data_IF_672913832830
#
_entry.id   IF_672913832830
#
_cell.length_a   1.000
_cell.length_b   1.000
_cell.length_c   1.000
_cell.angle_alpha   90.00
_cell.angle_beta   90.00
_cell.angle_gamma   90.00
#
_symmetry.space_group_name_H-M   'P 1'
#
loop_
_entity.id
_entity.type
_entity.pdbx_description
1 polymer ?
#
# COMPACT_ATOMS: atom_id res chain seq x y z
N UNK A 1 -33.12 -3.27 -0.63
CA UNK A 1 -32.87 -3.94 0.56
C UNK A 1 -31.63 -3.80 1.44
N UNK A 2 -30.89 -4.66 1.32
CA UNK A 2 -29.70 -4.48 1.87
C UNK A 2 -28.70 -3.00 2.62
N UNK A 3 -28.82 -1.87 1.91
CA UNK A 3 -28.49 -0.62 1.78
C UNK A 3 -29.12 -0.05 3.43
N UNK A 4 -30.22 -0.21 3.28
CA UNK A 4 -31.68 0.47 4.66
C UNK A 4 -31.15 -0.49 5.80
N UNK A 5 -30.69 -2.03 5.51
CA UNK A 5 -30.45 -2.55 6.56
C UNK A 5 -29.16 -2.60 7.15
N UNK A 6 -28.54 -2.06 6.26
CA UNK A 6 -26.87 -1.37 6.76
C UNK A 6 -26.74 -0.31 7.07
N UNK A 7 -28.08 0.97 6.68
CA UNK A 7 -27.79 2.12 7.69
C UNK A 7 -28.60 1.88 9.17
N UNK A 8 -28.76 0.73 9.07
CA UNK A 8 -29.84 0.18 10.57
C UNK A 8 -28.83 -0.15 11.66
N UNK A 9 -27.98 -1.29 10.81
CA UNK A 9 -27.08 -1.70 11.68
C UNK A 9 -26.25 -0.71 11.84
N UNK A 10 -25.61 0.33 11.16
CA UNK A 10 -24.81 1.18 12.03
C UNK A 10 -25.05 2.17 13.01
N UNK A 11 -26.12 1.83 13.75
CA UNK A 11 -26.73 2.47 14.65
C UNK A 11 -27.14 1.13 15.79
N UNK A 12 -26.55 0.12 15.62
CA UNK A 12 -26.51 -1.20 16.62
C UNK A 12 -25.04 -0.99 17.66
N UNK A 13 -25.55 -1.37 18.38
CA UNK A 13 -24.33 -0.81 19.40
C UNK A 13 -22.51 -2.43 19.33
N UNK A 14 -22.38 -1.94 18.05
CA UNK A 14 -21.24 -2.76 17.49
C UNK A 14 -20.11 -1.74 17.34
N UNK A 15 -18.57 -2.02 17.70
CA UNK A 15 -17.42 -0.75 17.11
C UNK A 15 -17.14 -1.95 15.84
N UNK A 16 -17.24 -3.01 15.45
CA UNK A 16 -16.78 -3.35 14.35
C UNK A 16 -17.52 -4.47 13.83
N UNK A 17 -17.44 -4.36 12.32
CA UNK A 17 -18.33 -5.76 11.54
C UNK A 17 -17.25 -6.88 10.98
N UNK A 18 -17.38 -8.12 11.37
CA UNK A 18 -16.37 -8.86 10.28
C UNK A 18 -17.32 -9.58 9.38
N UNK A 19 -16.23 -9.22 7.84
CA UNK A 19 -16.79 -9.33 6.97
C UNK A 19 -15.97 -10.76 5.93
N UNK A 20 -16.92 -11.69 5.26
CA UNK A 20 -15.87 -12.35 4.47
C UNK A 20 -14.75 -11.38 3.07
N UNK A 21 -13.15 -12.03 2.99
CA UNK A 21 -12.74 -11.13 2.31
C UNK A 21 -11.31 -11.82 1.36
N UNK A 22 -11.46 -12.12 0.45
CA UNK A 22 -10.66 -13.69 -0.05
C UNK A 22 -10.31 -14.68 0.29
N UNK A 23 -11.53 -15.04 0.99
CA UNK A 23 -11.07 -16.56 1.78
C UNK A 23 -10.93 -16.34 3.30
N UNK A 24 -10.25 -15.09 3.39
CA UNK A 24 -9.93 -14.94 5.21
C UNK A 24 -11.24 -13.90 5.17
N UNK A 25 -10.93 -12.93 6.68
CA UNK A 25 -12.17 -11.82 7.04
C UNK A 25 -11.64 -11.36 7.23
N UNK A 26 -12.54 -9.42 7.01
CA UNK A 26 -11.86 -8.48 7.66
C UNK A 26 -12.81 -7.78 8.76
N UNK A 27 -12.21 -7.14 9.79
CA UNK A 27 -12.81 -6.23 10.72
C UNK A 27 -12.81 -4.87 10.30
N UNK A 28 -14.66 -4.67 9.63
CA UNK A 28 -14.52 -2.90 9.47
C UNK A 28 -14.67 -2.10 11.06
N UNK A 29 -13.51 -1.45 11.96
CA UNK A 29 -14.13 -0.72 11.99
C UNK A 29 -14.86 0.57 12.30
N UNK A 30 -15.74 0.65 12.82
CA UNK A 30 -16.65 1.85 12.83
C UNK A 30 -15.78 3.16 12.23
N UNK A 31 -14.67 3.51 12.74
CA UNK A 31 -13.64 4.57 12.40
C UNK A 31 -12.66 4.24 11.29
N UNK A 32 -12.63 3.11 10.48
CA UNK A 32 -11.94 3.38 9.16
C UNK A 32 -12.54 3.53 7.89
N UNK A 33 -12.35 3.92 6.96
CA UNK A 33 -12.61 4.85 5.37
C UNK A 33 -12.78 3.68 4.82
N UNK A 34 -11.02 2.56 5.02
CA UNK A 34 -10.35 2.09 4.13
C UNK A 34 -11.51 0.40 3.88
N UNK A 35 -11.64 0.24 5.57
CA UNK A 35 -12.64 -1.02 5.32
C UNK A 35 -13.97 -0.82 5.32
N UNK A 36 -14.81 0.63 5.08
CA UNK A 36 -15.78 1.17 4.48
C UNK A 36 -16.32 1.08 3.29
N UNK A 37 -14.60 0.90 2.40
CA UNK A 37 -14.88 1.03 1.14
C UNK A 37 -14.97 -0.55 0.35
N UNK A 38 -13.89 -1.27 1.21
CA UNK A 38 -13.98 -2.93 0.97
C UNK A 38 -15.30 -3.65 1.25
N UNK A 39 -15.76 -3.26 1.95
CA UNK A 39 -17.66 -3.57 2.71
C UNK A 39 -18.38 -3.21 1.39
N UNK A 40 -18.02 -2.12 0.71
CA UNK A 40 -19.03 -1.13 -0.21
C UNK A 40 -18.98 -1.70 -1.44
N UNK A 41 -17.64 -2.34 -1.82
CA UNK A 41 -16.77 -2.58 -3.58
C UNK A 41 -17.08 -4.06 -3.22
N UNK A 42 -17.40 -4.90 -2.05
CA UNK A 42 -17.24 -6.28 -2.43
C UNK A 42 -16.25 -7.21 -2.75
N UNK A 43 -15.02 -6.35 -1.50
CA UNK A 43 -14.03 -6.88 -1.07
C UNK A 43 -12.67 -6.37 -2.27
N UNK A 44 -13.04 -5.56 -2.91
CA UNK A 44 -11.87 -4.84 -3.96
C UNK A 44 -12.63 -3.06 -3.96
N UNK A 45 -12.20 -2.61 -2.93
CA UNK A 45 -12.21 -1.01 -3.20
C UNK A 45 -11.29 -0.40 -4.36
N UNK A 46 -9.78 -0.67 -4.35
CA UNK A 46 -9.41 -0.30 -5.79
C UNK A 46 -9.23 -1.12 -6.64
N UNK A 47 -10.66 -1.26 -7.82
CA UNK A 47 -10.64 -2.80 -8.27
C UNK A 47 -9.67 -2.98 -9.50
N UNK A 48 -8.55 -1.55 -10.08
CA UNK A 48 -7.73 -2.06 -10.96
C UNK A 48 -6.30 -2.27 -10.33
N UNK A 49 -6.12 -1.83 -9.17
CA UNK A 49 -5.02 -1.73 -8.33
C UNK A 49 -4.91 -3.29 -7.73
N UNK A 50 -6.03 -3.42 -7.24
CA UNK A 50 -6.02 -5.21 -6.37
C UNK A 50 -6.53 -6.05 -7.66
N UNK A 51 -6.57 -5.83 -8.45
CA UNK A 51 -6.95 -6.58 -9.77
C UNK A 51 -5.34 -6.70 -10.28
N UNK A 52 -4.43 -6.12 -10.38
CA UNK A 52 -3.30 -6.02 -10.63
C UNK A 52 -2.11 -7.17 -9.20
N UNK A 53 -2.46 -6.70 -8.46
CA UNK A 53 -2.02 -7.36 -7.27
C UNK A 53 -2.54 -8.81 -7.23
N UNK A 54 -3.67 -9.16 -7.84
CA UNK A 54 -4.51 -10.69 -7.99
C UNK A 54 -3.74 -10.72 -9.42
N UNK A 55 -3.17 -11.14 -9.92
CA UNK A 55 -3.06 -11.39 -11.36
C UNK A 55 -0.84 -11.56 -11.19
N UNK A 56 -0.86 -10.66 -10.67
CA UNK A 56 1.07 -10.70 -10.54
C UNK A 56 1.21 -11.19 -9.81
N UNK A 57 1.04 -11.27 -8.32
CA UNK A 57 1.88 -12.01 -7.32
C UNK A 57 1.56 -13.72 -7.44
N UNK A 58 2.41 -14.45 -6.82
CA UNK A 58 2.39 -15.45 -6.91
C UNK A 58 2.50 -16.12 -5.20
N UNK A 59 1.91 -17.66 -5.03
CA UNK A 59 2.35 -18.25 -3.54
C UNK A 59 3.93 -18.11 -3.41
N UNK A 60 4.63 -17.77 -2.29
CA UNK A 60 6.13 -17.56 -1.95
C UNK A 60 6.47 -16.54 -2.39
N UNK A 61 5.82 -15.40 -3.30
CA UNK A 61 6.67 -14.04 -3.44
C UNK A 61 6.48 -13.61 -1.83
N UNK A 62 7.33 -12.60 -1.78
CA UNK A 62 7.44 -11.49 -1.05
C UNK A 62 6.79 -10.58 -1.40
N UNK A 63 5.81 -9.68 -0.14
CA UNK A 63 5.16 -8.60 -0.76
C UNK A 63 5.45 -7.41 0.61
N UNK A 64 5.10 -6.16 -0.42
CA UNK A 64 5.62 -4.62 0.71
C UNK A 64 4.38 -3.74 0.97
N UNK A 65 4.25 -3.49 2.00
CA UNK A 65 2.75 -3.09 2.00
C UNK A 65 2.79 -1.66 2.82
N UNK A 66 3.07 -0.33 2.21
CA UNK A 66 3.80 0.98 2.92
C UNK A 66 2.20 1.51 2.75
N UNK A 67 1.89 1.84 4.25
CA UNK A 67 1.02 2.91 4.63
C UNK A 67 -0.96 1.54 4.44
N UNK A 68 -0.01 0.40 5.29
CA UNK A 68 -0.74 -0.69 4.95
C UNK A 68 -2.61 -0.57 5.75
N UNK A 69 -2.20 0.84 6.38
CA UNK A 69 -3.94 1.09 6.84
C UNK A 69 -4.22 -0.18 7.69
N UNK A 70 -5.58 -0.26 7.99
CA UNK A 70 -6.17 -1.35 8.38
C UNK A 70 -5.95 -2.48 7.98
N UNK A 71 -5.44 -2.60 7.07
CA UNK A 71 -4.38 -4.17 6.19
C UNK A 71 -5.35 -4.56 5.07
N UNK A 72 -5.70 -3.67 4.49
CA UNK A 72 -7.03 -3.82 3.11
C UNK A 72 -6.20 -4.96 2.20
N UNK A 73 -4.89 -4.55 1.42
CA UNK A 73 -3.83 -4.57 0.66
C UNK A 73 -2.72 -5.84 1.45
N UNK A 74 -2.87 -5.60 2.82
CA UNK A 74 -1.71 -6.66 3.31
C UNK A 74 -2.99 -8.21 3.82
N UNK A 75 -4.09 -8.01 4.13
CA UNK A 75 -4.68 -9.44 3.84
C UNK A 75 -5.14 -10.18 2.34
N UNK A 76 -5.38 -9.14 1.41
CA UNK A 76 -5.39 -9.76 0.23
C UNK A 76 -3.96 -10.21 -0.54
N UNK A 77 -2.93 -9.69 0.21
CA UNK A 77 -1.47 -10.21 -0.30
C UNK A 77 -1.35 -11.29 0.23
N UNK A 78 -1.50 -11.54 1.66
CA UNK A 78 -1.61 -12.90 2.75
C UNK A 78 -1.95 -13.92 1.97
N UNK A 79 -3.35 -13.55 1.31
CA UNK A 79 -4.21 -14.63 0.91
C UNK A 79 -3.66 -15.11 -0.79
N UNK A 80 -2.57 -14.25 -1.55
CA UNK A 80 -2.08 -14.69 -2.21
C UNK A 80 -0.92 -15.40 -2.53
N UNK A 81 0.03 -15.19 -1.33
CA UNK A 81 1.40 -15.25 -1.33
C UNK A 81 1.21 -16.85 -0.51
N UNK A 82 0.27 -16.74 0.47
CA UNK A 82 0.09 -18.03 1.43
C UNK A 82 1.21 -18.13 2.61
N UNK A 83 0.94 -19.52 3.16
CA UNK A 83 2.13 -19.59 4.75
C UNK A 83 3.24 -19.71 3.62
N UNK A 84 3.77 -20.01 2.76
CA UNK A 84 5.44 -19.46 2.34
C UNK A 84 5.77 -18.54 1.60
N UNK A 85 4.80 -17.59 1.66
CA UNK A 85 5.32 -16.11 1.14
C UNK A 85 5.79 -15.40 2.45
N UNK A 86 5.80 -14.01 2.20
CA UNK A 86 6.04 -13.02 3.18
C UNK A 86 5.38 -11.86 2.81
N UNK A 87 4.73 -10.75 3.92
CA UNK A 87 3.92 -9.77 3.58
C UNK A 87 4.87 -8.83 5.07
N UNK A 88 5.53 -7.92 4.09
CA UNK A 88 5.96 -6.70 5.62
C UNK A 88 4.78 -5.45 5.65
N UNK A 89 4.10 -4.85 6.43
CA UNK A 89 3.16 -4.14 6.80
C UNK A 89 3.29 -3.16 7.65
N UNK A 90 3.91 -1.83 6.90
CA UNK A 90 4.24 -1.03 7.65
C UNK A 90 2.98 -0.01 8.03
N UNK A 91 2.92 0.86 9.11
CA UNK A 91 1.62 1.27 9.76
C UNK A 91 1.80 2.40 11.05
N UNK A 92 2.56 3.60 10.77
CA UNK A 92 3.13 3.79 12.04
C UNK A 92 1.91 4.28 12.96
N UNK A 93 0.62 4.70 12.71
CA UNK A 93 -0.06 5.20 13.32
C UNK A 93 -0.87 3.99 14.21
N UNK A 94 -0.94 4.58 15.79
CA UNK A 94 -1.23 3.74 16.54
C UNK A 94 -2.40 2.70 16.62
N UNK A 95 -2.83 3.68 16.62
CA UNK A 95 -5.08 3.15 16.45
C UNK A 95 -5.38 2.33 15.16
N UNK A 96 -4.13 2.83 14.05
CA UNK A 96 -4.89 1.81 12.95
C UNK A 96 -3.62 0.79 12.37
N UNK A 97 -2.64 0.84 13.41
CA UNK A 97 -1.85 -0.59 13.46
C UNK A 97 -2.35 -1.31 14.77
N UNK A 98 -3.55 -0.72 15.33
CA UNK A 98 -3.47 -1.64 16.20
C UNK A 98 -4.97 -2.99 15.34
N UNK A 99 -5.80 -2.29 14.55
CA UNK A 99 -6.72 -2.42 13.67
C UNK A 99 -6.20 -3.73 12.72
N UNK A 100 -4.86 -3.25 12.13
CA UNK A 100 -4.08 -3.78 11.39
C UNK A 100 -3.47 -5.05 12.04
N UNK A 101 -3.10 -5.21 13.40
CA UNK A 101 -2.73 -6.06 14.04
C UNK A 101 -3.91 -7.22 14.64
N UNK A 102 -5.46 -6.98 14.45
CA UNK A 102 -6.60 -7.26 14.95
C UNK A 102 -6.54 -8.11 13.82
N UNK A 103 -6.85 -7.58 12.71
CA UNK A 103 -7.00 -8.16 11.07
C UNK A 103 -6.02 -9.61 11.18
N UNK A 104 -4.55 -9.48 11.34
CA UNK A 104 -3.44 -10.28 10.92
C UNK A 104 -4.18 -11.84 12.13
N UNK A 105 -4.04 -11.23 13.37
CA UNK A 105 -4.45 -12.25 14.53
C UNK A 105 -5.80 -12.99 13.91
N UNK A 106 -6.85 -12.13 13.77
CA UNK A 106 -8.32 -12.89 13.49
C UNK A 106 -7.96 -13.96 12.26
N UNK A 107 -7.02 -13.75 11.54
CA UNK A 107 -6.75 -15.11 10.31
C UNK A 107 -5.53 -15.72 10.54
N UNK A 108 -4.98 -15.53 11.81
CA UNK A 108 -3.34 -16.24 11.97
C UNK A 108 -2.57 -15.96 11.39
N UNK A 109 -2.39 -14.80 10.28
CA UNK A 109 -1.78 -15.10 9.32
C UNK A 109 0.24 -14.93 9.67
N UNK A 110 0.31 -16.15 9.61
CA UNK A 110 1.92 -16.51 10.02
C UNK A 110 2.75 -15.71 9.35
N UNK A 111 2.51 -15.56 7.81
CA UNK A 111 3.25 -14.52 6.81
C UNK A 111 3.26 -13.44 6.73
N UNK A 112 2.39 -13.09 7.54
CA UNK A 112 2.48 -11.41 7.56
C UNK A 112 3.34 -10.80 9.07
N UNK A 113 4.23 -9.89 8.95
CA UNK A 113 4.73 -9.34 9.89
C UNK A 113 4.55 -7.67 9.88
N UNK A 114 3.90 -7.08 11.20
CA UNK A 114 3.64 -5.77 11.08
C UNK A 114 4.04 -4.99 11.94
N UNK A 115 4.65 -3.49 11.19
CA UNK A 115 5.86 -3.09 11.75
C UNK A 115 5.45 -1.86 12.14
N UNK A 116 6.19 -0.82 13.26
CA UNK A 116 5.50 0.64 13.60
C UNK A 116 6.34 1.45 13.11
N UNK A 117 6.99 1.44 11.84
CA UNK A 117 7.51 2.47 11.23
C UNK A 117 6.88 2.96 10.11
N UNK A 118 7.49 4.08 9.47
CA UNK A 118 7.12 4.85 8.37
C UNK A 118 8.42 4.74 7.55
N UNK A 119 8.15 4.55 6.14
CA UNK A 119 9.20 3.96 5.25
C UNK A 119 9.54 5.54 4.82
N UNK A 120 11.13 6.07 4.69
CA UNK A 120 11.17 7.79 4.28
C UNK A 120 12.36 7.30 3.79
N UNK A 121 13.11 8.52 2.96
CA UNK A 121 14.24 8.18 2.65
C UNK A 121 15.76 8.40 3.56
N UNK A 122 15.28 8.38 4.77
CA UNK A 122 16.16 8.31 5.79
C UNK A 122 15.54 7.84 7.11
N UNK A 123 16.51 6.96 8.03
CA UNK A 123 15.77 6.93 9.39
C UNK A 123 15.64 7.86 10.21
N UNK A 124 15.15 7.83 11.03
CA UNK A 124 15.11 9.31 11.95
C UNK A 124 13.41 9.18 12.64
N UNK A 125 12.68 10.13 13.29
CA UNK A 125 11.74 10.68 13.90
C UNK A 125 11.45 11.62 13.08
N UNK A 126 9.61 11.11 13.11
CA UNK A 126 8.59 12.41 12.54
C UNK A 126 7.36 12.32 13.11
N UNK A 127 6.48 13.56 12.71
CA UNK A 127 5.16 14.20 13.48
C UNK A 127 3.75 13.25 12.31
N UNK A 128 3.13 12.35 13.02
CA UNK A 128 1.77 11.97 12.35
C UNK A 128 0.99 12.77 13.27
N UNK A 129 0.36 13.29 11.68
CA UNK A 129 -1.06 14.64 12.33
C UNK A 129 -2.06 13.23 12.34
N UNK A 130 -2.76 13.34 13.63
CA UNK A 130 -3.98 12.74 13.10
C UNK A 130 -5.62 13.31 12.73
N UNK A 131 -5.73 13.69 11.21
CA UNK A 131 -6.90 14.44 10.81
C UNK A 131 -8.31 13.40 10.81
N UNK A 132 -9.07 13.95 10.90
CA UNK A 132 -10.25 13.05 10.18
C UNK A 132 -9.94 13.04 8.92
N UNK A 133 -9.85 11.55 9.17
CA UNK A 133 -9.47 10.74 7.46
C UNK A 133 -8.16 10.10 7.13
N UNK A 134 -7.25 11.12 7.32
CA UNK A 134 -6.24 10.99 6.28
C UNK A 134 -4.66 11.00 7.66
N UNK A 135 -4.14 10.45 7.76
CA UNK A 135 -2.80 10.11 7.93
C UNK A 135 -1.47 10.77 7.65
N UNK A 136 -1.58 11.80 7.72
CA UNK A 136 -0.38 12.77 6.81
C UNK A 136 0.46 13.10 8.08
N UNK A 137 1.71 12.02 7.17
CA UNK A 137 3.49 11.94 8.05
C UNK A 137 3.70 13.01 7.41
N UNK A 138 4.05 14.20 8.60
CA UNK A 138 4.60 15.41 8.20
C UNK A 138 6.18 15.38 8.93
N UNK A 139 7.46 15.68 8.41
CA UNK A 139 8.54 15.30 8.63
C UNK A 139 9.16 17.09 9.31
N UNK A 140 8.39 17.29 9.97
CA UNK A 140 8.50 18.74 11.52
C UNK A 140 9.44 18.61 12.06
N UNK A 141 10.16 19.26 12.20
CA UNK A 141 11.27 19.02 13.55
C UNK A 141 10.11 19.00 15.19
N UNK A 142 10.14 18.81 16.11
CA UNK A 142 9.62 18.47 16.96
C UNK A 142 9.37 19.66 17.68
N UNK A 143 10.02 20.89 17.63
CA UNK A 143 9.46 21.58 18.54
C UNK A 143 8.40 23.10 17.63
N UNK A 144 7.84 22.38 16.09
CA UNK A 144 7.02 23.65 15.64
C UNK A 144 5.27 23.05 16.36
N UNK A 145 4.97 24.24 17.48
CA UNK A 145 3.83 23.99 18.22
C UNK A 145 2.41 23.91 17.40
N UNK A 146 1.94 22.91 17.28
CA UNK A 146 0.91 22.57 16.55
C UNK A 146 -0.53 22.84 17.39
N UNK A 147 -1.74 23.29 17.06
CA UNK A 147 -2.80 23.53 17.73
C UNK A 147 -4.33 22.30 17.26
N UNK A 148 -3.90 21.41 18.42
CA UNK A 148 -5.61 21.03 19.04
C UNK A 148 -5.45 19.87 18.23
N UNK A 149 -4.72 19.02 17.14
CA UNK A 149 -5.14 17.59 16.86
C UNK A 149 -3.96 16.69 17.65
N UNK A 150 -4.12 15.06 17.35
CA UNK A 150 -3.13 14.30 18.05
C UNK A 150 -2.40 13.86 16.82
N UNK A 151 -1.38 14.97 17.31
CA UNK A 151 0.10 14.61 16.86
C UNK A 151 0.88 13.66 17.89
N UNK A 152 0.93 12.36 16.89
CA UNK A 152 1.82 10.97 17.42
C UNK A 152 3.44 10.93 16.83
N UNK A 153 4.23 10.83 17.48
CA UNK A 153 5.32 10.83 17.45
C UNK A 153 5.74 9.31 16.59
N UNK A 154 6.28 9.06 15.71
CA UNK A 154 6.59 7.91 15.06
C UNK A 154 8.31 7.90 14.62
N UNK A 155 8.73 6.64 13.98
CA UNK A 155 9.94 6.35 13.83
C UNK A 155 10.02 5.88 12.48
N UNK A 156 11.28 6.86 11.32
CA UNK A 156 11.42 6.43 10.01
C UNK A 156 12.71 5.67 9.66
N UNK A 157 12.15 4.67 9.04
CA UNK A 157 13.52 3.85 8.44
C UNK A 157 13.20 4.02 7.11
N UNK A 158 14.58 3.30 6.34
CA UNK A 158 14.50 2.94 4.90
C UNK A 158 13.99 1.93 4.49
N UNK A 159 13.80 1.57 3.36
CA UNK A 159 13.87 0.15 3.18
C UNK A 159 14.97 -0.71 2.60
N UNK A 160 16.02 0.07 2.29
CA UNK A 160 17.55 -0.67 2.25
C UNK A 160 18.09 -1.22 3.61
N UNK A 161 17.63 -0.54 4.64
CA UNK A 161 18.21 -0.42 5.93
C UNK A 161 17.28 -2.10 6.99
N UNK A 162 15.94 -1.87 6.28
CA UNK A 162 15.01 -2.55 7.28
C UNK A 162 15.07 -4.14 6.15
N UNK A 163 15.55 -4.12 5.32
CA UNK A 163 15.36 -5.12 4.48
C UNK A 163 16.29 -5.79 3.69
N UNK A 164 17.92 -5.70 4.33
CA UNK A 164 19.11 -5.32 3.16
C UNK A 164 19.44 -6.58 2.66
N UNK A 165 18.75 -7.60 3.05
CA UNK A 165 19.11 -9.04 2.54
C UNK A 165 17.63 -9.80 1.74
N UNK A 166 16.89 -9.11 1.66
CA UNK A 166 15.96 -9.60 1.25
C UNK A 166 14.74 -9.31 -0.53
N UNK A 167 14.70 -9.90 -0.86
CA UNK A 167 13.64 -9.09 -2.14
C UNK A 167 12.79 -9.62 -2.35
N UNK A 168 12.13 -8.32 -2.57
CA UNK A 168 10.40 -8.41 -2.53
C UNK A 168 9.73 -8.70 -4.27
N UNK A 169 8.45 -9.20 -4.49
CA UNK A 169 8.52 -9.27 -5.87
C UNK A 169 7.25 -7.74 -5.64
N UNK A 170 7.00 -7.09 -5.32
CA UNK A 170 6.08 -6.07 -5.16
C UNK A 170 6.25 -5.03 -3.96
N UNK A 171 5.87 -3.99 -3.52
CA UNK A 171 5.51 -2.83 -2.83
C UNK A 171 3.86 -2.31 -3.58
N UNK A 172 3.50 -1.87 -2.72
CA UNK A 172 2.09 -1.05 -2.17
C UNK A 172 2.81 0.51 -1.81
N UNK A 173 2.60 1.28 -2.25
CA UNK A 173 3.17 2.64 -1.57
C UNK A 173 1.75 3.91 -1.63
N UNK A 174 1.37 3.96 -0.97
CA UNK A 174 0.36 5.45 -0.19
C UNK A 174 0.62 5.93 1.11
N UNK A 175 1.06 7.03 1.28
CA UNK A 175 1.30 7.40 2.45
C UNK A 175 1.14 9.12 2.24
N UNK A 176 0.29 9.55 2.20
CA UNK A 176 -0.44 10.88 1.86
C UNK A 176 0.44 11.82 1.21
N UNK A 177 1.47 11.66 0.12
CA UNK A 177 2.45 12.52 -0.55
C UNK A 177 3.97 12.28 -0.30
N UNK A 178 3.99 11.39 0.84
CA UNK A 178 5.03 10.45 1.39
C UNK A 178 6.28 9.39 0.42
N UNK A 179 5.42 9.35 -0.66
CA UNK A 179 5.77 7.81 -1.18
C UNK A 179 7.35 8.09 -2.01
N UNK A 180 7.45 9.52 -2.78
CA UNK A 180 9.05 9.55 -3.54
C UNK A 180 10.32 10.04 -2.36
N UNK A 181 9.83 9.45 -0.89
CA UNK A 181 10.46 9.60 0.00
C UNK A 181 10.56 7.67 0.43
N UNK A 182 9.92 7.74 0.30
CA UNK A 182 9.89 6.13 0.63
C UNK A 182 10.45 5.23 -0.58
N UNK A 183 10.37 6.00 -1.70
CA UNK A 183 10.93 5.16 -3.08
C UNK A 183 12.27 5.25 -2.96
N UNK A 184 13.54 6.49 -2.71
CA UNK A 184 14.59 7.07 -2.31
C UNK A 184 14.83 5.80 -1.10
N UNK A 185 13.98 5.95 0.11
CA UNK A 185 14.68 4.80 0.63
C UNK A 185 14.52 3.21 0.26
N UNK A 186 14.52 3.18 -0.93
CA UNK A 186 14.79 1.86 -1.91
C UNK A 186 15.39 1.79 -2.64
N UNK A 187 16.37 2.72 -3.20
CA UNK A 187 17.56 2.30 -4.31
C UNK A 187 17.75 1.64 -4.44
N UNK A 188 18.17 0.90 -3.30
CA UNK A 188 19.37 -0.18 -3.00
C UNK A 188 18.40 -1.42 -3.54
N UNK A 189 17.40 -1.38 -3.31
CA UNK A 189 16.34 -2.60 -3.72
C UNK A 189 16.10 -2.29 -5.31
N UNK A 190 15.85 -1.07 -5.90
CA UNK A 190 15.81 -0.81 -7.14
C UNK A 190 16.68 -0.63 -7.90
N UNK A 191 17.72 -0.81 -7.50
CA UNK A 191 19.60 -1.72 -8.23
C UNK A 191 19.63 -2.58 -7.96
N UNK A 192 19.40 -4.09 -7.16
CA UNK A 192 19.22 -5.13 -7.02
C UNK A 192 19.04 -5.57 -8.68
N UNK A 193 19.36 -7.43 -9.08
CA UNK A 193 19.24 -7.99 -10.00
C UNK A 193 17.93 -8.60 -10.24
N UNK A 194 17.00 -8.43 -9.09
CA UNK A 194 15.78 -8.60 -9.00
C UNK A 194 15.04 -7.50 -8.58
N UNK A 195 14.83 -6.22 -9.20
CA UNK A 195 14.20 -4.94 -8.89
C UNK A 195 12.82 -5.25 -8.44
N UNK A 196 12.19 -4.75 -8.10
CA UNK A 196 10.69 -4.90 -7.46
C UNK A 196 9.92 -3.83 -8.26
N UNK A 197 8.30 -4.50 -8.62
CA UNK A 197 7.53 -3.60 -9.03
C UNK A 197 6.88 -2.55 -7.72
N UNK A 198 6.68 -1.50 -8.25
CA UNK A 198 6.22 -1.16 -7.25
C UNK A 198 4.82 -0.32 -7.73
N UNK A 199 3.07 -0.11 -7.20
CA UNK A 199 2.13 0.78 -7.03
C UNK A 199 2.40 1.54 -6.32
N UNK A 200 1.98 2.69 -7.19
CA UNK A 200 2.16 4.14 -6.33
C UNK A 200 1.45 4.66 -6.51
N UNK A 201 0.91 5.56 -5.20
CA UNK A 201 -0.32 6.55 -5.58
C UNK A 201 0.25 7.92 -6.07
N UNK A 202 -0.17 8.81 -6.94
CA UNK A 202 0.24 9.83 -7.53
C UNK A 202 -0.94 10.84 -7.65
N UNK A 203 -1.66 11.54 -6.29
CA UNK A 203 -2.35 12.65 -5.90
C UNK A 203 -1.78 13.94 -6.41
N UNK A 204 -0.77 14.30 -5.87
CA UNK A 204 0.13 15.56 -5.95
C UNK A 204 0.20 15.84 -5.10
N UNK A 205 -0.17 15.26 -3.63
CA UNK A 205 -0.27 15.80 -2.56
C UNK A 205 1.85 15.32 -2.27
N UNK A 206 2.72 15.05 -3.01
CA UNK A 206 3.93 15.05 -3.12
C UNK A 206 4.86 15.99 -2.82
N UNK A 207 3.81 17.19 -3.58
CA UNK A 207 3.74 18.47 -3.39
C UNK A 207 3.97 19.09 -1.78
N UNK A 208 3.50 18.60 -0.98
CA UNK A 208 3.72 18.54 0.80
C UNK A 208 5.11 18.28 1.38
N UNK A 209 5.64 17.33 0.31
CA UNK A 209 7.40 17.06 0.47
C UNK A 209 8.34 17.90 -0.03
N UNK A 210 7.73 18.62 -1.03
CA UNK A 210 8.69 19.71 -1.79
C UNK A 210 8.70 18.77 -3.28
N UNK A 211 8.24 17.91 -3.68
CA UNK A 211 8.67 16.87 -4.80
C UNK A 211 7.30 17.02 -5.83
N UNK A 212 7.65 17.42 -7.05
CA UNK A 212 6.90 17.79 -7.75
C UNK A 212 6.81 16.25 -8.59
N UNK A 213 5.48 15.96 -8.55
CA UNK A 213 5.17 14.39 -9.33
C UNK A 213 5.54 14.05 -11.07
N UNK A 214 6.23 14.90 -11.80
CA UNK A 214 7.22 15.44 -13.29
C UNK A 214 8.57 14.83 -12.93
N UNK A 215 9.31 15.13 -12.02
CA UNK A 215 10.69 15.31 -10.70
C UNK A 215 11.09 13.84 -10.90
N UNK A 216 9.33 13.57 -9.74
CA UNK A 216 9.65 11.73 -9.04
C UNK A 216 9.19 10.86 -10.87
N UNK A 217 8.45 11.23 -11.46
CA UNK A 217 8.90 10.38 -12.48
C UNK A 217 9.79 10.17 -13.51
N UNK A 218 10.95 11.23 -13.33
CA UNK A 218 12.41 11.51 -13.97
C UNK A 218 13.10 10.72 -12.90
N UNK A 219 12.87 10.49 -12.20
CA UNK A 219 13.71 9.69 -10.54
C UNK A 219 13.39 8.28 -10.82
N UNK A 220 12.28 8.18 -11.28
CA UNK A 220 12.39 6.74 -11.72
C UNK A 220 12.63 6.43 -12.90
N UNK A 221 12.52 6.77 -14.20
CA UNK A 221 13.12 7.09 -15.57
C UNK A 221 14.55 7.05 -15.66
N UNK A 222 14.90 7.68 -14.57
CA UNK A 222 16.82 7.62 -13.86
C UNK A 222 16.92 6.21 -13.74
N UNK A 223 16.58 5.67 -12.50
CA UNK A 223 16.74 4.11 -12.02
C UNK A 223 16.11 3.13 -12.59
N UNK A 224 15.66 3.79 -14.29
CA UNK A 224 15.62 2.30 -15.02
C UNK A 224 14.10 1.71 -14.89
N UNK A 225 13.26 2.54 -14.21
CA UNK A 225 12.00 1.98 -14.33
C UNK A 225 11.03 2.82 -15.33
N UNK A 226 10.27 2.07 -16.10
CA UNK A 226 9.02 2.96 -16.98
C UNK A 226 7.62 2.55 -16.06
N UNK A 227 6.87 4.00 -16.02
CA UNK A 227 5.68 3.68 -14.94
C UNK A 227 4.99 3.82 -16.37
N UNK A 228 3.33 3.11 -15.67
CA UNK A 228 2.25 2.92 -16.47
C UNK A 228 0.55 2.80 -15.86
N UNK A 229 -0.47 2.36 -16.56
CA UNK A 229 -1.18 2.09 -15.64
C UNK A 229 -1.84 0.57 -16.19
N UNK A 230 -2.55 -0.19 -15.02
CA UNK A 230 -2.75 -1.23 -15.26
C UNK A 230 -4.00 -1.26 -15.89
N UNK A 231 -4.80 -1.90 -17.36
CA UNK A 231 -5.63 -2.06 -17.94
C UNK A 231 -6.03 -3.43 -17.35
N UNK A 232 -7.61 -3.62 -16.99
CA UNK A 232 -8.14 -4.61 -15.99
C UNK A 232 -8.60 -5.77 -17.26
N UNK A 233 -9.21 -5.14 -18.36
CA UNK A 233 -9.55 -5.71 -19.61
C UNK A 233 -9.01 -6.61 -20.44
N UNK A 234 -7.70 -5.82 -20.90
CA UNK A 234 -6.99 -7.11 -21.58
C UNK A 234 -5.46 -7.46 -20.67
N UNK A 235 -5.57 -7.37 -19.38
CA UNK A 235 -4.75 -7.77 -18.48
C UNK A 235 -3.15 -7.05 -18.97
N UNK A 236 -2.75 -5.92 -19.12
CA UNK A 236 -1.77 -5.18 -19.51
C UNK A 236 -1.52 -3.53 -18.32
N UNK A 237 -0.06 -3.45 -19.14
CA UNK A 237 0.13 -2.05 -18.20
C UNK A 237 0.37 -1.56 -19.49
N UNK A 238 -0.33 0.12 -19.63
CA UNK A 238 0.07 1.17 -20.79
C UNK A 238 0.98 1.75 -20.07
N UNK A 239 2.45 1.61 -20.96
CA UNK A 239 3.50 2.53 -20.23
C UNK A 239 3.50 3.81 -21.04
N UNK A 240 3.52 5.04 -19.82
CA UNK A 240 3.27 6.27 -20.22
C UNK A 240 4.19 7.44 -19.05
N UNK A 241 4.79 8.31 -20.10
CA UNK A 241 5.33 9.03 -19.13
C UNK A 241 4.39 10.28 -18.63
N UNK A 242 3.46 10.72 -18.97
CA UNK A 242 2.49 11.49 -18.47
C UNK A 242 0.88 11.14 -17.94
N UNK A 243 0.96 10.13 -16.62
CA UNK A 243 0.19 9.35 -15.94
C UNK A 243 -1.24 9.94 -15.74
N UNK A 244 -0.14 11.49 -15.23
CA UNK A 244 -1.83 12.50 -14.75
C UNK A 244 -2.77 12.83 -15.64
N UNK A 245 -2.26 12.08 -16.96
CA UNK A 245 -3.44 12.52 -18.17
C UNK A 245 -4.31 11.56 -18.35
N UNK A 246 -4.37 10.73 -17.58
CA UNK A 246 -5.13 9.22 -17.49
C UNK A 246 -6.42 9.80 -16.41
N UNK A 247 -6.14 10.76 -15.64
CA UNK A 247 -7.15 10.42 -14.80
C UNK A 247 -7.41 9.03 -13.20
N UNK A 248 -6.49 8.56 -13.86
CA UNK A 248 -5.82 7.50 -12.52
C UNK A 248 -4.55 7.79 -11.66
N UNK A 249 -5.07 7.69 -10.15
CA UNK A 249 -4.20 8.08 -8.85
C UNK A 249 -2.98 7.15 -9.43
N UNK A 250 -3.26 5.83 -9.22
CA UNK A 250 -2.69 4.74 -8.84
C UNK A 250 -1.96 4.65 -9.94
N UNK A 251 -0.18 4.28 -9.96
CA UNK A 251 0.37 4.12 -11.02
C UNK A 251 1.34 2.46 -10.70
N UNK A 252 1.31 1.84 -12.00
CA UNK A 252 2.92 0.70 -11.93
C UNK A 252 4.50 1.41 -12.56
N UNK A 253 4.78 1.21 -11.37
CA UNK A 253 6.74 1.44 -12.16
C UNK A 253 7.18 -0.17 -12.02
N UNK A 254 7.70 -0.37 -13.40
CA UNK A 254 8.23 -1.30 -13.60
C UNK A 254 9.49 -1.20 -13.98
N UNK A 255 10.67 -2.19 -14.12
CA UNK A 255 11.83 -1.81 -13.91
C UNK A 255 11.87 -2.28 -15.34
N UNK A 256 12.79 -2.16 -16.27
CA UNK A 256 12.84 -2.10 -18.00
C UNK A 256 13.70 -3.42 -17.43
N UNK A 257 14.46 -4.03 -16.68
CA UNK A 257 14.97 -5.70 -17.42
C UNK A 257 14.02 -6.55 -16.55
N UNK A 258 12.80 -6.16 -16.29
CA UNK A 258 11.49 -7.10 -15.79
C UNK A 258 10.32 -6.92 -16.29
N UNK A 259 10.45 -5.75 -17.79
CA UNK A 259 8.82 -5.89 -18.00
C UNK A 259 8.19 -7.08 -18.96
N UNK A 260 9.04 -7.65 -19.28
CA UNK A 260 8.91 -9.23 -20.04
C UNK A 260 8.30 -10.04 -19.57
N UNK A 261 9.11 -10.58 -17.73
CA UNK A 261 8.46 -11.14 -16.81
C UNK A 261 7.14 -11.11 -16.38
N UNK A 262 6.75 -9.15 -15.76
CA UNK A 262 5.62 -9.20 -15.81
C UNK A 262 4.92 -9.29 -16.48
N UNK A 263 4.57 -8.96 -17.66
CA UNK A 263 4.01 -9.42 -19.03
C UNK A 263 3.55 -10.69 -19.39
N UNK A 264 4.48 -11.52 -19.05
CA UNK A 264 4.36 -13.12 -18.85
C UNK A 264 3.48 -13.61 -17.42
N UNK A 265 3.73 -13.39 -16.37
CA UNK A 265 2.94 -13.02 -15.18
C UNK A 265 1.20 -12.67 -15.26
N UNK A 266 1.18 -11.53 -16.14
CA UNK A 266 -0.13 -11.13 -16.35
C UNK A 266 -1.03 -11.81 -17.07
N UNK A 267 -0.35 -12.48 -18.33
CA UNK A 267 -0.85 -13.52 -19.52
C UNK A 267 -1.45 -14.87 -18.50
N UNK A 268 -0.37 -15.67 -18.12
CA UNK A 268 -0.93 -16.65 -17.08
C UNK A 268 -2.65 -16.66 -16.90
N UNK A 269 -3.28 -17.64 -17.28
CA UNK A 269 -4.71 -17.72 -16.78
C UNK A 269 -4.20 -18.66 -15.11
N UNK A 270 -4.52 -17.68 -14.23
CA UNK A 270 -4.66 -18.29 -12.77
C UNK A 270 -5.99 -19.25 -13.41
N UNK A 271 -6.17 -20.51 -12.12
CA UNK A 271 -6.95 -21.08 -11.60
C UNK A 271 -7.69 -20.21 -10.47
N UNK A 272 -8.95 -19.98 -10.48
CA UNK A 272 -9.52 -19.23 -9.60
C UNK A 272 -9.31 -20.41 -8.31
N UNK A 273 -9.08 -19.87 -6.88
CA UNK A 273 -9.04 -21.01 -5.59
C UNK A 273 -11.05 -20.81 -5.01
#
# INVERSE_FOLDING_TARGET
>A
MRYFAWQWAKRSFADHWDIPYHGLTLRCHRNSHSASAALYFNGLPDFREMSFIRRYLRPADTFVDIGANVGVYTLLAAALVGAQGRVHAFEPGTQTRAQLADNVALNRLSCVSVHAFAVSDRAGSASLTAGVDDCVASLVPADAGADTAHVEQITCVTLDEFLPDEDFAMAKIDIEGAEPLAVRGALGHLGRGNPPVLQIEMDGYSKKFGVETHDFIAELDQAGYDVGIYDVASNSIEFTRTPWLSGVLNVLAVSRARRDEVTARLAEKRSQP
#
